data_IF_578067804666
#
_entry.id   IF_578067804666
#
_cell.length_a   1.000
_cell.length_b   1.000
_cell.length_c   1.000
_cell.angle_alpha   90.00
_cell.angle_beta   90.00
_cell.angle_gamma   90.00
#
_symmetry.space_group_name_H-M   'P 1'
#
loop_
_entity.id
_entity.type
_entity.pdbx_description
1 polymer ?
#
# COMPACT_ATOMS: atom_id res chain seq x y z
N UNK A 1 -3.34 -4.87 13.88
CA UNK A 1 -2.05 -4.98 13.15
C UNK A 1 -2.62 -6.18 11.75
N UNK A 2 -2.37 -5.71 11.08
CA UNK A 2 -3.06 -6.57 9.62
C UNK A 2 -1.98 -7.84 9.85
N UNK A 3 -2.29 -9.67 9.53
CA UNK A 3 -2.24 -10.66 9.68
C UNK A 3 -1.47 -10.78 7.81
N UNK A 4 -0.57 -11.35 7.59
CA UNK A 4 -0.14 -11.72 6.39
C UNK A 4 -0.70 -13.50 5.98
N UNK A 5 -1.74 -13.23 5.17
CA UNK A 5 -2.76 -14.58 5.03
C UNK A 5 -2.18 -14.82 3.38
N UNK A 6 -1.60 -14.08 2.53
CA UNK A 6 -1.14 -14.47 0.94
C UNK A 6 0.05 -15.01 1.22
N UNK A 7 0.26 -16.45 0.39
CA UNK A 7 1.56 -17.12 0.02
C UNK A 7 2.93 -15.88 -0.66
N UNK A 8 3.78 -16.20 -0.21
CA UNK A 8 4.99 -15.75 -0.18
C UNK A 8 5.51 -15.40 -1.73
N UNK A 9 4.74 -16.23 -2.82
CA UNK A 9 4.94 -16.40 -4.14
C UNK A 9 4.40 -15.73 -4.66
N UNK A 10 2.61 -15.25 -3.72
CA UNK A 10 1.77 -14.64 -4.20
C UNK A 10 1.74 -13.26 -4.14
N UNK A 11 2.97 -12.84 -2.80
CA UNK A 11 2.88 -11.25 -2.52
C UNK A 11 3.26 -10.36 -3.52
N UNK A 12 2.90 -8.70 -3.90
CA UNK A 12 2.89 -8.37 -4.64
C UNK A 12 2.68 -6.79 -4.36
N UNK A 13 3.17 -5.99 -4.29
CA UNK A 13 2.59 -4.37 -4.51
C UNK A 13 3.02 -4.09 -6.23
N UNK A 14 2.06 -3.34 -6.54
CA UNK A 14 1.80 -3.03 -7.14
C UNK A 14 1.45 -1.27 -7.73
N UNK A 15 2.80 -0.21 -7.80
CA UNK A 15 2.85 1.14 -7.47
C UNK A 15 2.63 1.57 -9.25
N UNK A 16 1.85 2.23 -9.46
CA UNK A 16 1.07 3.24 -10.31
C UNK A 16 1.29 4.81 -10.11
N UNK A 17 2.30 5.41 -11.17
CA UNK A 17 2.67 6.52 -11.01
C UNK A 17 1.83 7.01 -12.31
N UNK A 18 1.02 8.24 -12.07
CA UNK A 18 1.01 8.80 -13.25
C UNK A 18 1.25 10.31 -13.50
N UNK A 19 1.59 11.01 -14.20
CA UNK A 19 1.93 11.73 -14.10
C UNK A 19 1.00 13.46 -14.56
N UNK A 20 0.07 12.71 -15.88
CA UNK A 20 -0.74 13.73 -16.12
C UNK A 20 -1.57 13.95 -15.36
N UNK A 21 -2.30 13.11 -14.05
CA UNK A 21 -3.28 13.21 -13.23
C UNK A 21 -2.25 13.79 -12.15
N UNK A 22 -1.23 13.80 -11.83
CA UNK A 22 -0.45 13.88 -10.83
C UNK A 22 -0.32 12.87 -9.33
N UNK A 23 -0.92 11.81 -9.61
CA UNK A 23 -1.67 10.98 -8.84
C UNK A 23 -0.46 9.76 -8.56
N UNK A 24 -0.58 8.94 -7.48
CA UNK A 24 0.06 7.49 -7.54
C UNK A 24 -0.74 6.65 -6.51
N UNK A 25 -0.86 5.40 -7.46
CA UNK A 25 -1.81 4.38 -6.95
C UNK A 25 -1.12 3.43 -6.21
N UNK A 26 -0.90 2.79 -5.32
CA UNK A 26 -0.15 1.73 -4.46
C UNK A 26 -1.80 0.69 -4.51
N UNK A 27 -1.11 -0.45 -4.91
CA UNK A 27 -2.13 -2.18 -4.83
C UNK A 27 -1.09 -3.31 -4.22
N UNK A 28 -1.98 -3.32 -3.11
CA UNK A 28 -0.82 -4.61 -2.06
C UNK A 28 -1.22 -5.30 -1.52
N UNK A 29 -0.86 -6.61 -1.54
CA UNK A 29 -1.66 -7.87 -0.90
C UNK A 29 -0.47 -8.06 0.24
N UNK A 30 0.42 -7.07 0.18
CA UNK A 30 1.45 -7.95 1.81
C UNK A 30 1.13 -7.02 2.98
N UNK A 31 1.26 -7.25 3.80
CA UNK A 31 0.65 -7.21 5.40
C UNK A 31 1.54 -6.30 5.80
N UNK A 32 2.86 -6.36 5.65
CA UNK A 32 3.86 -5.59 6.21
C UNK A 32 4.18 -3.90 5.52
N UNK A 33 3.63 -3.47 3.91
CA UNK A 33 2.82 -2.51 3.43
C UNK A 33 2.11 -2.21 3.85
N UNK A 34 0.82 -2.78 3.94
CA UNK A 34 -0.65 -2.63 4.40
C UNK A 34 -0.33 -1.48 5.94
N UNK A 35 0.34 -2.17 6.66
CA UNK A 35 0.54 -1.93 7.71
C UNK A 35 1.11 -0.44 8.21
N UNK A 36 2.25 -0.53 7.07
CA UNK A 36 3.28 0.71 6.93
C UNK A 36 2.35 2.02 6.36
N UNK A 37 1.23 2.00 5.50
CA UNK A 37 1.03 3.15 4.82
C UNK A 37 -0.45 3.43 5.72
N UNK A 38 -1.12 2.21 6.72
CA UNK A 38 -2.34 2.80 7.40
C UNK A 38 -1.16 3.31 9.21
N UNK A 39 -0.19 3.40 9.44
CA UNK A 39 0.40 3.52 10.46
C UNK A 39 1.01 5.26 10.25
N UNK A 40 1.05 5.47 8.83
CA UNK A 40 1.16 7.11 8.11
C UNK A 40 -0.02 7.46 7.66
N UNK A 41 -0.91 7.31 8.57
CA UNK A 41 -2.06 7.61 8.29
C UNK A 41 -2.84 7.82 6.51
N UNK A 42 -2.74 6.78 5.78
CA UNK A 42 -3.18 7.09 4.52
C UNK A 42 -4.45 5.90 4.79
N UNK A 43 -5.49 6.68 4.15
CA UNK A 43 -6.50 5.79 4.50
C UNK A 43 -6.44 4.71 3.10
N UNK A 44 -7.08 3.68 2.86
CA UNK A 44 -6.88 2.78 1.86
C UNK A 44 -8.47 2.93 1.14
N UNK A 45 -8.39 2.82 -0.49
CA UNK A 45 -9.62 3.60 -0.94
C UNK A 45 -10.25 2.69 -1.35
N UNK A 46 -9.48 1.20 -1.11
CA UNK A 46 -10.48 -0.06 -1.22
C UNK A 46 -9.66 -1.23 -0.41
N UNK A 47 -10.49 -1.90 0.32
CA UNK A 47 -10.12 -2.90 1.17
C UNK A 47 -10.85 -4.23 0.58
N UNK A 48 -9.77 -5.31 0.01
CA UNK A 48 -10.24 -6.62 -0.25
C UNK A 48 -10.27 -7.46 1.12
N UNK A 49 -11.09 -9.02 1.40
CA UNK A 49 -11.18 -9.66 2.01
C UNK A 49 -11.26 -10.99 1.67
N UNK A 50 -10.84 -11.84 2.26
CA UNK A 50 -10.89 -13.47 1.95
C UNK A 50 -11.49 -14.47 3.31
N UNK A 51 -12.03 -14.74 3.07
CA UNK A 51 -12.23 -15.47 4.56
C UNK A 51 -12.59 -14.80 5.64
N UNK A 52 -13.06 -13.50 5.35
CA UNK A 52 -13.27 -12.28 6.45
C UNK A 52 -11.92 -11.69 7.10
N UNK A 53 -10.49 -12.13 6.70
CA UNK A 53 -9.41 -11.72 6.82
C UNK A 53 -8.84 -10.70 5.46
N UNK A 54 -8.29 -9.80 5.98
CA UNK A 54 -8.03 -8.83 4.95
C UNK A 54 -7.05 -9.16 4.41
N UNK A 55 -7.22 -9.25 2.77
CA UNK A 55 -5.97 -10.06 1.85
C UNK A 55 -5.21 -8.60 0.73
N UNK A 56 -6.12 -7.51 0.48
CA UNK A 56 -5.48 -6.99 -0.08
C UNK A 56 -5.71 -4.92 0.02
N UNK A 57 -5.39 -4.33 -0.33
CA UNK A 57 -5.75 -2.75 0.10
C UNK A 57 -5.07 -1.95 -1.60
N UNK A 58 -5.82 -1.00 -1.70
CA UNK A 58 -5.31 -0.06 -2.44
C UNK A 58 -5.84 1.11 -1.62
N UNK A 59 -3.93 2.34 -2.24
CA UNK A 59 -4.39 3.71 -1.23
C UNK A 59 -3.51 4.64 -3.07
N UNK A 60 -4.36 5.72 -2.81
CA UNK A 60 -4.34 6.24 -4.12
C UNK A 60 -3.82 8.23 -3.25
N UNK A 61 -2.68 8.98 -3.47
CA UNK A 61 -1.89 10.29 -3.00
C UNK A 61 -1.70 10.67 -4.54
N UNK A 62 -2.04 12.28 -4.22
CA UNK A 62 -1.43 12.96 -5.13
C UNK A 62 0.20 13.47 -4.84
N UNK A 63 0.92 14.43 -5.96
CA UNK A 63 2.58 13.93 -5.74
C UNK A 63 2.95 14.84 -4.73
N UNK A 64 2.01 16.06 -4.54
CA UNK A 64 2.43 17.08 -2.82
C UNK A 64 2.71 16.28 -2.35
N UNK A 65 2.00 14.98 -1.94
CA UNK A 65 2.11 14.31 -0.53
C UNK A 65 3.57 12.76 -0.98
N UNK A 66 3.77 13.07 -1.78
CA UNK A 66 4.80 12.18 -2.27
C UNK A 66 6.64 12.44 -1.68
N UNK A 67 6.90 13.81 -1.25
CA UNK A 67 8.00 13.88 -0.91
C UNK A 67 7.79 12.95 0.76
N UNK A 68 7.13 13.08 0.95
CA UNK A 68 7.10 12.63 2.54
C UNK A 68 6.66 10.94 2.34
N UNK A 69 6.26 10.17 1.05
CA UNK A 69 6.13 9.25 0.84
C UNK A 69 7.98 8.53 0.72
N UNK A 70 8.37 8.92 0.16
CA UNK A 70 9.96 8.71 -0.30
C UNK A 70 10.41 8.74 0.96
N UNK A 71 10.49 9.49 1.37
CA UNK A 71 11.67 10.05 2.69
C UNK A 71 11.14 9.23 4.07
N UNK A 72 9.88 8.46 4.10
CA UNK A 72 10.25 7.53 4.89
C UNK A 72 10.22 6.55 5.18
N UNK A 73 10.78 5.70 3.50
CA UNK A 73 11.13 4.62 3.77
C UNK A 73 10.37 3.65 3.78
N UNK A 74 9.11 3.86 3.01
CA UNK A 74 8.02 2.51 2.92
C UNK A 74 8.35 1.80 2.24
N UNK A 75 9.14 1.37 1.29
CA UNK A 75 9.81 0.16 0.43
C UNK A 75 11.06 -0.68 1.38
N UNK A 76 11.74 0.68 2.40
CA UNK A 76 13.25 0.00 3.14
C UNK A 76 12.81 -1.27 4.03
N UNK A 77 13.18 -2.33 2.92
CA UNK A 77 13.84 -3.55 3.83
C UNK A 77 14.34 -3.49 5.28
N UNK A 78 13.57 -4.16 6.25
CA UNK A 78 14.50 -4.36 7.28
C UNK A 78 15.04 -5.37 7.30
#
# INVERSE_FOLDING_TARGET
MIKQIIEQECQETNINIDYYDKVIRIYTNKSTVMNRLLNMNYEPKNIDKMNGEICSMSFEFTFDKFPSFIGKGVFKCS
#
